data_IF_331440920760
#
_entry.id   IF_331440920760
#
_cell.length_a   1.000
_cell.length_b   1.000
_cell.length_c   1.000
_cell.angle_alpha   90.00
_cell.angle_beta   90.00
_cell.angle_gamma   90.00
#
_symmetry.space_group_name_H-M   'P 1'
#
loop_
_entity.id
_entity.type
_entity.pdbx_description
1 polymer ?
#
# COMPACT_ATOMS: atom_id res chain seq x y z
N UNK A 1 -2.02 -41.20 -2.93
CA UNK A 1 -1.20 -39.94 -3.30
C UNK A 1 -1.41 -38.85 -3.39
N UNK A 2 -2.38 -38.22 -3.30
CA UNK A 2 -3.24 -36.61 -3.03
C UNK A 2 -2.74 -36.07 -1.92
N UNK A 3 -2.57 -36.87 -0.42
CA UNK A 3 -2.06 -36.24 0.59
C UNK A 3 -0.80 -35.53 0.46
N UNK A 4 0.45 -35.94 0.06
CA UNK A 4 1.59 -35.32 -0.15
C UNK A 4 1.15 -34.07 -0.62
N UNK A 5 0.32 -33.92 -2.08
CA UNK A 5 0.96 -33.05 -2.79
C UNK A 5 0.17 -31.49 -1.87
N UNK A 6 -0.80 -31.81 -1.07
CA UNK A 6 -0.91 -30.49 -0.17
C UNK A 6 -0.73 -30.54 1.29
N UNK A 7 0.57 -31.49 1.67
CA UNK A 7 1.41 -31.10 2.75
C UNK A 7 2.43 -30.98 2.12
N UNK A 8 2.18 -29.71 1.66
CA UNK A 8 3.94 -28.67 1.37
C UNK A 8 4.78 -28.54 2.88
N UNK A 9 5.94 -29.04 3.24
CA UNK A 9 6.22 -28.68 4.43
C UNK A 9 7.14 -27.39 4.60
N UNK A 10 6.45 -26.81 5.80
CA UNK A 10 6.76 -25.46 5.97
C UNK A 10 7.82 -25.77 7.64
N UNK A 11 9.15 -26.49 7.47
CA UNK A 11 10.19 -26.13 8.63
C UNK A 11 10.36 -25.21 9.09
N UNK A 12 9.78 -24.70 10.30
CA UNK A 12 9.97 -23.02 10.79
C UNK A 12 8.46 -21.98 10.74
N UNK A 13 7.33 -22.87 10.31
CA UNK A 13 6.35 -22.10 10.12
C UNK A 13 6.14 -21.03 9.28
N UNK A 14 7.47 -20.64 8.21
CA UNK A 14 7.48 -19.14 8.12
C UNK A 14 6.63 -18.99 6.84
N UNK A 15 5.52 -19.57 6.69
CA UNK A 15 5.04 -19.35 5.22
C UNK A 15 3.51 -19.10 6.05
N UNK A 16 3.67 -20.00 7.23
CA UNK A 16 2.26 -19.66 8.08
C UNK A 16 2.20 -18.43 8.79
N UNK A 17 3.40 -18.06 9.25
CA UNK A 17 3.71 -16.67 10.26
C UNK A 17 3.96 -15.45 9.17
N UNK A 18 4.30 -15.57 7.65
CA UNK A 18 4.07 -14.55 6.59
C UNK A 18 2.87 -14.19 5.82
N UNK A 19 1.58 -15.76 6.21
CA UNK A 19 0.14 -15.80 6.04
C UNK A 19 -0.69 -14.89 7.15
N UNK A 20 -0.09 -15.10 8.28
CA UNK A 20 -1.20 -14.88 9.45
C UNK A 20 -1.03 -13.17 9.48
N UNK A 21 0.63 -12.70 9.02
CA UNK A 21 0.98 -11.25 9.29
C UNK A 21 -0.08 -10.33 8.27
N UNK A 22 -0.28 -11.15 6.88
CA UNK A 22 -0.92 -10.42 6.05
C UNK A 22 -2.37 -10.72 6.42
N UNK A 23 -2.98 -11.42 6.65
CA UNK A 23 -4.48 -11.50 6.64
C UNK A 23 -4.91 -10.35 7.78
N UNK A 24 -3.80 -10.54 9.47
CA UNK A 24 -4.01 -9.41 10.69
C UNK A 24 -4.03 -8.67 9.96
N UNK A 25 -2.63 -8.22 9.46
CA UNK A 25 -2.59 -6.66 8.96
C UNK A 25 -3.58 -5.79 8.17
N UNK A 26 -4.05 -6.62 6.81
CA UNK A 26 -5.43 -6.50 6.31
C UNK A 26 -6.47 -6.48 6.63
N UNK A 27 -6.87 -6.94 7.39
CA UNK A 27 -8.06 -7.32 7.92
C UNK A 27 -7.85 -6.55 9.55
N UNK A 28 -6.94 -5.61 9.70
CA UNK A 28 -6.93 -4.98 10.93
C UNK A 28 -7.20 -3.36 9.93
N UNK A 29 -6.42 -3.23 8.44
CA UNK A 29 -6.69 -2.12 8.24
C UNK A 29 -8.24 -2.19 7.56
N UNK A 30 -8.53 -2.65 7.15
CA UNK A 30 -10.34 -3.28 6.40
C UNK A 30 -11.23 -2.44 7.92
N UNK A 31 -10.82 -3.14 9.04
CA UNK A 31 -11.88 -3.09 10.62
C UNK A 31 -11.73 -1.29 10.62
N UNK A 32 -10.84 -1.11 10.66
CA UNK A 32 -9.81 0.17 11.48
C UNK A 32 -11.02 1.56 10.43
N UNK A 33 -10.42 1.35 9.51
CA UNK A 33 -11.66 1.98 8.22
C UNK A 33 -12.62 2.16 8.27
N UNK A 34 -13.30 0.74 8.35
CA UNK A 34 -14.73 0.71 8.57
C UNK A 34 -15.12 1.23 9.99
N UNK A 35 -14.67 1.54 10.71
CA UNK A 35 -14.77 1.97 12.24
C UNK A 35 -14.56 3.26 12.21
N UNK A 36 -13.77 3.58 11.80
CA UNK A 36 -13.34 5.28 11.38
C UNK A 36 -14.55 5.85 10.33
N UNK A 37 -15.67 5.14 9.88
CA UNK A 37 -16.73 5.57 8.23
C UNK A 37 -16.31 6.10 7.54
N UNK A 38 -15.19 5.76 6.89
CA UNK A 38 -14.59 5.64 5.70
C UNK A 38 -15.75 5.09 4.74
N UNK A 39 -15.85 5.42 3.40
CA UNK A 39 -16.18 4.63 2.40
C UNK A 39 -15.67 3.21 2.18
N UNK A 40 -16.85 2.40 1.49
CA UNK A 40 -16.28 1.02 0.82
C UNK A 40 -15.18 1.53 0.31
N UNK A 41 -15.15 1.92 -0.64
CA UNK A 41 -14.06 2.76 -1.85
C UNK A 41 -12.62 2.93 -0.43
N UNK A 42 -12.97 3.97 0.30
CA UNK A 42 -11.65 3.82 1.60
C UNK A 42 -11.44 2.77 1.99
N UNK A 43 -12.32 2.04 3.02
CA UNK A 43 -12.22 0.91 3.21
C UNK A 43 -10.77 -0.18 2.65
N UNK A 44 -11.35 -0.19 1.03
CA UNK A 44 -10.69 -1.15 0.01
C UNK A 44 -9.36 -0.38 -0.37
N UNK A 45 -9.29 0.81 -0.31
CA UNK A 45 -7.46 1.76 -0.21
C UNK A 45 -6.93 1.40 0.93
N UNK A 46 -7.50 1.30 2.41
CA UNK A 46 -6.86 0.93 3.64
C UNK A 46 -6.23 -0.22 3.18
N UNK A 47 -7.56 -1.72 2.97
CA UNK A 47 -6.71 -3.03 2.75
C UNK A 47 -5.32 -3.03 1.69
N UNK A 48 -5.47 -2.39 0.86
CA UNK A 48 -4.72 -2.26 -0.51
C UNK A 48 -2.95 -1.90 0.16
N UNK A 49 -3.30 -0.48 0.70
CA UNK A 49 -2.40 0.26 1.46
C UNK A 49 -1.38 -1.16 2.23
N UNK A 50 -2.56 -1.55 3.44
CA UNK A 50 -1.90 -2.79 4.51
C UNK A 50 -0.95 -3.86 3.05
N UNK A 51 -1.60 -4.42 2.28
CA UNK A 51 -1.27 -5.38 1.57
C UNK A 51 0.12 -5.02 0.56
N UNK A 52 0.24 -3.73 0.51
CA UNK A 52 1.43 -2.58 -0.52
C UNK A 52 2.73 -2.56 0.95
N UNK A 53 2.36 -2.14 2.20
CA UNK A 53 3.13 -1.79 3.30
C UNK A 53 3.80 -3.93 3.01
N UNK A 54 3.47 -4.80 3.08
CA UNK A 54 3.84 -5.93 3.37
C UNK A 54 4.93 -6.14 2.36
N UNK A 55 4.67 -5.94 1.22
CA UNK A 55 5.13 -6.28 0.14
C UNK A 55 6.67 -5.81 -0.20
N UNK A 56 6.35 -4.65 0.35
CA UNK A 56 7.16 -3.21 0.09
C UNK A 56 8.54 -2.84 0.78
N UNK A 57 7.63 -3.29 1.75
CA UNK A 57 9.05 -2.74 3.26
C UNK A 57 10.02 -3.99 3.50
N UNK A 58 10.88 -3.75 2.36
CA UNK A 58 12.03 -4.65 2.87
C UNK A 58 13.14 -4.52 3.93
N UNK A 59 13.32 -3.82 4.61
CA UNK A 59 14.53 -3.10 5.58
C UNK A 59 14.76 -4.35 6.24
N UNK A 60 16.03 -4.26 6.71
CA UNK A 60 16.82 -5.90 6.76
C UNK A 60 16.64 -5.66 8.37
N UNK A 61 16.25 -4.63 8.75
CA UNK A 61 15.92 -4.72 10.60
C UNK A 61 14.68 -4.19 11.10
N UNK A 62 14.24 -4.55 12.44
CA UNK A 62 12.59 -4.48 12.66
C UNK A 62 12.54 -3.12 12.43
N UNK A 63 13.69 -1.87 13.59
CA UNK A 63 13.45 -0.97 13.30
C UNK A 63 13.34 -0.09 12.10
N UNK A 64 14.38 -0.55 10.72
CA UNK A 64 14.06 0.01 9.81
C UNK A 64 12.72 -0.18 9.00
N UNK A 65 12.12 -0.95 9.18
CA UNK A 65 11.03 -1.72 9.15
C UNK A 65 9.83 -0.79 9.24
N UNK A 66 9.86 -0.50 10.66
CA UNK A 66 9.07 0.38 11.39
C UNK A 66 8.95 1.91 11.11
N UNK A 67 10.04 2.47 11.15
CA UNK A 67 10.17 3.69 10.22
C UNK A 67 9.88 3.72 9.33
N UNK A 68 10.27 2.97 8.22
CA UNK A 68 9.84 2.99 6.54
C UNK A 68 8.02 2.81 6.72
N UNK A 69 7.03 2.05 7.55
CA UNK A 69 5.92 1.59 7.59
C UNK A 69 4.94 2.93 8.03
N UNK A 70 6.00 3.49 9.02
CA UNK A 70 5.16 4.93 9.44
C UNK A 70 5.58 5.76 8.70
N UNK A 71 6.53 6.23 7.20
CA UNK A 71 6.55 7.21 6.63
C UNK A 71 5.79 6.73 5.47
N UNK A 72 5.53 5.72 5.16
CA UNK A 72 4.26 5.00 3.94
C UNK A 72 2.72 6.22 4.14
N UNK A 73 1.83 6.33 5.18
CA UNK A 73 0.90 7.09 5.22
C UNK A 73 1.73 8.71 4.77
N UNK A 74 3.10 9.21 5.26
CA UNK A 74 3.36 10.79 4.67
C UNK A 74 3.57 10.35 3.22
N UNK A 75 3.69 9.57 3.11
CA UNK A 75 3.89 9.52 0.90
C UNK A 75 2.87 9.14 0.88
N UNK A 76 1.50 8.47 1.29
CA UNK A 76 0.55 7.71 0.35
C UNK A 76 -0.29 8.95 0.48
N UNK A 77 -0.97 9.45 1.78
CA UNK A 77 -1.79 10.27 1.95
C UNK A 77 -2.08 11.49 1.21
N UNK A 78 -0.69 12.32 0.93
CA UNK A 78 -0.72 13.27 -0.13
C UNK A 78 -0.84 12.98 -1.64
N UNK A 79 -0.75 11.74 -1.62
CA UNK A 79 -0.78 11.09 -3.31
C UNK A 79 -2.08 10.40 -3.22
N UNK A 80 -3.13 10.18 -1.86
CA UNK A 80 -4.56 9.85 -2.58
C UNK A 80 -5.05 10.91 -2.81
N UNK A 81 -4.97 11.95 -1.45
CA UNK A 81 -5.61 13.40 -1.65
C UNK A 81 -5.65 14.05 -2.88
N UNK A 82 -4.50 14.20 -3.39
CA UNK A 82 -3.76 14.59 -4.67
C UNK A 82 -4.93 14.25 -6.04
N UNK A 83 -4.97 12.46 -5.71
CA UNK A 83 -5.29 11.90 -7.06
C UNK A 83 -7.05 11.79 -7.26
N UNK A 84 -7.83 12.07 -5.98
CA UNK A 84 -8.81 11.99 -5.26
C UNK A 84 -9.98 13.57 -5.98
N UNK A 85 -8.75 14.83 -5.52
CA UNK A 85 -9.05 16.12 -5.63
C UNK A 85 -8.90 16.27 -7.25
N UNK A 86 -7.96 15.88 -7.98
CA UNK A 86 -8.11 15.89 -9.03
C UNK A 86 -8.66 15.15 -10.43
N UNK A 87 -9.67 14.22 -10.04
CA UNK A 87 -10.13 13.25 -10.40
C UNK A 87 -11.25 13.56 -11.65
N UNK A 88 -11.63 15.09 -11.68
CA UNK A 88 -12.42 15.63 -13.01
C UNK A 88 -11.74 16.48 -13.50
N UNK A 89 -10.46 16.28 -13.43
CA UNK A 89 -9.09 17.29 -14.23
C UNK A 89 -8.01 16.47 -14.95
N UNK A 90 -8.35 16.07 -16.12
CA UNK A 90 -7.86 14.73 -16.99
C UNK A 90 -6.14 15.26 -17.21
N UNK A 91 -5.75 16.71 -17.07
CA UNK A 91 -4.80 17.18 -17.59
C UNK A 91 -3.49 17.52 -16.37
N UNK A 92 -4.10 17.94 -15.44
CA UNK A 92 -3.71 17.98 -14.32
C UNK A 92 -3.37 16.69 -13.59
N UNK A 93 -4.68 16.05 -13.14
CA UNK A 93 -4.29 14.61 -12.81
C UNK A 93 -2.88 13.48 -13.49
N UNK A 94 -3.14 13.98 -14.97
CA UNK A 94 -1.91 13.12 -15.60
C UNK A 94 -0.28 13.86 -15.15
N UNK A 95 -0.94 15.23 -15.50
CA UNK A 95 0.77 15.30 -15.13
C UNK A 95 1.04 15.19 -13.70
N UNK A 96 0.22 15.18 -12.43
CA UNK A 96 0.39 15.08 -11.38
C UNK A 96 0.66 13.61 -10.94
N UNK A 97 0.42 12.65 -11.62
CA UNK A 97 0.83 11.49 -12.04
C UNK A 97 2.42 11.03 -12.55
N UNK A 98 2.27 12.07 -13.24
CA UNK A 98 3.75 11.60 -14.09
C UNK A 98 4.80 12.31 -12.92
N UNK A 99 4.59 13.13 -12.02
CA UNK A 99 5.45 13.48 -10.72
C UNK A 99 5.81 12.86 -9.93
N UNK A 100 4.40 12.22 -9.64
CA UNK A 100 4.45 11.46 -8.59
C UNK A 100 5.64 9.76 -8.84
N UNK A 101 5.03 9.62 -10.24
CA UNK A 101 6.02 8.42 -10.96
C UNK A 101 7.75 9.03 -11.16
N UNK A 102 7.95 9.99 -11.51
CA UNK A 102 9.08 10.68 -11.35
C UNK A 102 10.02 10.87 -9.69
N UNK A 103 8.93 11.67 -9.25
CA UNK A 103 9.78 11.55 -7.57
C UNK A 103 9.69 10.16 -7.01
N UNK A 104 9.00 9.27 -7.26
CA UNK A 104 9.02 7.90 -6.83
C UNK A 104 10.33 7.15 -7.27
N UNK A 105 10.77 7.40 -9.18
CA UNK A 105 11.65 6.64 -9.36
C UNK A 105 13.01 7.61 -8.43
N UNK A 106 13.25 8.75 -8.45
CA UNK A 106 14.34 9.59 -8.07
C UNK A 106 14.07 9.05 -6.43
N UNK A 107 13.26 8.94 -5.66
CA UNK A 107 13.40 8.61 -4.50
C UNK A 107 13.97 7.52 -4.30
N UNK A 108 14.41 6.01 -5.09
CA UNK A 108 14.77 5.11 -4.94
C UNK A 108 16.51 4.81 -4.74
N UNK A 109 17.61 6.57 -4.83
CA UNK A 109 18.56 6.90 -4.33
C UNK A 109 18.84 6.83 -3.18
N UNK A 110 17.87 6.64 -2.00
CA UNK A 110 17.98 6.20 -0.54
C UNK A 110 17.63 4.66 -0.47
N UNK A 111 18.04 4.03 -1.05
CA UNK A 111 18.03 2.88 -1.06
C UNK A 111 16.67 2.31 -0.93
N UNK A 112 16.51 0.61 -0.47
CA UNK A 112 15.56 -0.12 0.07
C UNK A 112 14.16 0.77 0.66
N UNK A 113 14.23 1.55 1.24
CA UNK A 113 13.28 2.88 1.88
C UNK A 113 12.66 3.59 0.54
N UNK A 114 13.75 4.41 0.13
CA UNK A 114 13.29 5.37 -0.97
C UNK A 114 12.53 4.40 -1.80
N UNK A 115 12.68 3.01 -2.40
CA UNK A 115 12.16 1.86 -3.55
C UNK A 115 10.99 1.93 -2.66
N UNK A 116 10.23 1.65 -1.40
CA UNK A 116 9.26 1.30 -0.97
C UNK A 116 8.38 2.02 -1.14
N UNK A 117 9.04 3.78 -0.76
CA UNK A 117 7.86 4.85 -0.63
C UNK A 117 7.34 5.35 -2.13
N UNK A 118 8.55 5.18 -2.73
CA UNK A 118 8.39 5.19 -4.81
C UNK A 118 7.13 4.27 -4.79
N UNK A 119 7.20 3.27 -4.50
CA UNK A 119 6.00 2.19 -5.35
C UNK A 119 4.86 2.39 -4.78
N UNK A 120 4.91 2.89 -3.16
CA UNK A 120 3.66 2.80 -2.79
C UNK A 120 3.06 3.96 -3.11
N UNK A 121 3.94 5.64 -3.20
CA UNK A 121 3.18 6.72 -3.66
C UNK A 121 2.44 6.23 -4.83
N UNK A 122 3.42 5.55 -6.00
CA UNK A 122 2.75 5.06 -7.47
C UNK A 122 1.87 4.48 -7.21
N UNK A 123 1.48 3.18 -6.26
CA UNK A 123 0.40 2.14 -6.28
C UNK A 123 -0.87 3.26 -5.99
N UNK A 124 -0.38 3.93 -4.84
CA UNK A 124 -1.81 4.65 -4.38
C UNK A 124 -2.49 5.78 -4.74
N UNK A 125 -1.52 5.91 -6.19
CA UNK A 125 -2.42 6.77 -6.81
C UNK A 125 -2.93 6.49 -8.35
N UNK A 126 -2.40 4.94 -8.52
CA UNK A 126 -2.84 4.13 -9.31
C UNK A 126 -4.39 3.40 -9.01
N UNK A 127 -4.21 3.11 -8.12
CA UNK A 127 -5.47 2.65 -7.23
C UNK A 127 -6.58 3.22 -6.98
N UNK A 128 -6.28 4.54 -6.54
CA UNK A 128 -7.58 5.87 -6.32
C UNK A 128 -7.64 5.92 -7.61
N UNK A 129 -7.69 6.22 -9.26
CA UNK A 129 -7.96 6.43 -10.24
C UNK A 129 -8.72 5.13 -10.84
N UNK A 130 -8.46 3.78 -10.79
CA UNK A 130 -8.89 2.57 -10.85
C UNK A 130 -10.34 2.71 -9.69
N UNK A 131 -10.13 3.23 -8.66
CA UNK A 131 -11.70 2.84 -7.74
C UNK A 131 -12.05 3.93 -7.76
N UNK A 132 -11.86 5.09 -8.99
CA UNK A 132 -12.30 6.37 -9.36
C UNK A 132 -12.70 7.35 -7.93
N UNK A 133 -11.49 6.78 -6.65
CA UNK A 133 -11.61 7.71 -5.57
C UNK A 133 -12.08 9.14 -5.61
N UNK A 134 -13.11 9.25 -5.55
CA UNK A 134 -13.41 11.20 -5.31
C UNK A 134 -13.46 11.36 -4.08
N UNK A 135 -13.40 12.53 -3.26
CA UNK A 135 -13.41 13.34 -2.08
C UNK A 135 -14.31 12.78 -1.19
N UNK A 136 -15.88 12.43 -1.90
CA UNK A 136 -16.96 11.94 -1.73
C UNK A 136 -17.06 10.72 -1.17
N UNK A 137 -16.09 10.32 -1.78
CA UNK A 137 -15.98 8.59 -1.58
C UNK A 137 -14.88 7.92 -0.79
N UNK A 138 -13.93 8.96 0.20
CA UNK A 138 -13.08 8.76 0.36
C UNK A 138 -13.61 8.10 2.05
#
# INVERSE_FOLDING_TARGET
MLKKVFVSPDPGRSRLRFAARAVLGIGLAVVVCGLAGTSLIGAIIGGLAALLALFTVTDATVRGQAVTTALLPVAGLPVLTAAAALHDLPVARDLTFLAVVGAGVYARRWGPRGHSLGVFAFMTFFIAQFLHATTDRL
#
